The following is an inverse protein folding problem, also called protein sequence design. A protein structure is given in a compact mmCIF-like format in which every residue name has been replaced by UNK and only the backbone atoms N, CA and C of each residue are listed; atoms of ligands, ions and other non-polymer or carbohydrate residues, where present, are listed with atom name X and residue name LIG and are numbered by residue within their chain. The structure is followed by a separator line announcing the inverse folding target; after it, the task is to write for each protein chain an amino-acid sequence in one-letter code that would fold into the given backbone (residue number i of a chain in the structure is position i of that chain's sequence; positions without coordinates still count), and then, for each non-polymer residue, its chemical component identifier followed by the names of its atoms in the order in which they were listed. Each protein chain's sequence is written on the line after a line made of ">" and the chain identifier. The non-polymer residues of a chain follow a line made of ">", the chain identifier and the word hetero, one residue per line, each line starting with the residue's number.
data_IF_147455351821
#
_entry.id   IF_147455351821
#
_cell.length_a   1.000
_cell.length_b   1.000
_cell.length_c   1.000
_cell.angle_alpha   90.00
_cell.angle_beta   90.00
_cell.angle_gamma   90.00
#
_symmetry.space_group_name_H-M   'P 1'
#
loop_
_entity.id
_entity.type
_entity.pdbx_description
1 polymer ?
#
# COMPACT_ATOMS: atom_id res chain seq x y z
N UNK A 1 18.19 23.01 -3.83
CA UNK A 1 17.19 21.54 -4.53
C UNK A 1 18.69 20.93 -5.02
N UNK A 2 18.21 19.87 -5.04
CA UNK A 2 19.30 18.75 -5.53
C UNK A 2 19.13 17.16 -5.66
N UNK A 3 19.78 16.40 -5.72
CA UNK A 3 19.89 15.12 -6.11
C UNK A 3 19.29 14.47 -5.16
N UNK A 4 20.21 14.53 -3.53
CA UNK A 4 20.00 14.01 -2.52
C UNK A 4 18.53 14.46 -1.42
N UNK A 5 18.17 16.08 -1.92
CA UNK A 5 17.06 16.30 -1.57
C UNK A 5 15.81 15.54 -2.91
N UNK A 6 15.97 15.62 -3.67
CA UNK A 6 14.73 15.01 -4.64
C UNK A 6 14.59 13.38 -4.37
N UNK A 7 15.33 12.55 -3.64
CA UNK A 7 15.72 11.51 -3.27
C UNK A 7 14.86 11.31 -1.59
N UNK A 8 15.33 12.48 -0.61
CA UNK A 8 14.56 12.45 0.42
C UNK A 8 13.21 12.25 0.41
N UNK A 9 13.28 13.39 -0.59
CA UNK A 9 11.41 13.46 -0.75
C UNK A 9 10.95 12.16 -1.48
N UNK A 10 11.47 11.35 -1.98
CA UNK A 10 10.67 10.11 -2.76
C UNK A 10 10.88 9.01 -1.63
N UNK A 11 11.93 9.14 -0.76
CA UNK A 11 11.99 8.07 0.07
C UNK A 11 10.65 7.92 1.04
N UNK A 12 10.23 9.77 1.59
CA UNK A 12 9.47 9.94 2.47
C UNK A 12 7.98 9.74 2.05
N UNK A 13 8.02 9.42 0.43
CA UNK A 13 6.29 9.55 -0.19
C UNK A 13 6.68 7.59 -0.25
N UNK A 14 7.60 7.01 0.05
CA UNK A 14 7.65 5.46 -0.04
C UNK A 14 7.03 5.31 1.37
N UNK A 15 7.76 5.49 2.55
CA UNK A 15 7.24 5.37 3.56
C UNK A 15 5.79 5.66 4.41
N UNK A 16 5.91 6.65 3.80
CA UNK A 16 4.33 7.51 4.59
C UNK A 16 3.07 7.53 3.19
N UNK A 17 3.40 7.77 2.41
CA UNK A 17 2.57 8.22 1.35
C UNK A 17 1.15 7.02 0.93
N UNK A 18 2.01 5.87 0.73
CA UNK A 18 0.78 4.62 0.62
C UNK A 18 -0.15 4.48 1.97
N UNK A 19 0.58 4.45 3.47
CA UNK A 19 -0.67 4.46 4.56
C UNK A 19 -1.64 5.31 4.60
N UNK A 20 -1.25 7.16 3.89
CA UNK A 20 -2.27 7.76 3.87
C UNK A 20 -3.16 8.10 2.82
N UNK A 21 -2.72 7.49 1.59
CA UNK A 21 -3.61 7.27 0.50
C UNK A 21 -4.37 5.80 1.06
N UNK A 22 -4.20 5.05 1.51
CA UNK A 22 -5.30 3.98 1.69
C UNK A 22 -6.22 4.26 2.66
N UNK A 23 -6.42 5.52 3.84
CA UNK A 23 -6.64 6.03 4.34
C UNK A 23 -7.73 6.77 3.83
N UNK A 24 -6.83 7.86 2.73
CA UNK A 24 -7.88 8.83 2.00
C UNK A 24 -8.58 8.58 0.86
N UNK A 25 -8.16 7.09 0.26
CA UNK A 25 -8.45 7.12 -1.08
C UNK A 25 -7.68 7.47 -1.81
N UNK A 26 -7.42 7.35 -3.27
CA UNK A 26 -6.34 7.79 -4.27
C UNK A 26 -6.98 9.28 -4.63
N UNK A 27 -8.32 9.27 -4.82
CA UNK A 27 -8.52 10.83 -5.18
C UNK A 27 -8.49 11.93 -4.29
N UNK A 28 -9.33 11.51 -3.16
CA UNK A 28 -9.07 12.48 -2.13
C UNK A 28 -7.71 12.77 -1.52
N UNK A 29 -6.60 11.49 -1.42
CA UNK A 29 -5.04 11.94 -1.30
C UNK A 29 -4.41 12.53 -2.36
N UNK A 30 -4.94 12.96 -3.42
CA UNK A 30 -4.25 13.62 -4.44
C UNK A 30 -4.70 15.19 -4.12
N UNK A 31 -5.86 15.08 -4.46
CA UNK A 31 -6.44 16.74 -3.73
C UNK A 31 -5.62 17.17 -2.29
N UNK A 32 -5.76 16.24 -1.64
CA UNK A 32 -5.10 16.80 -0.08
C UNK A 32 -3.12 16.69 0.11
N UNK A 33 -2.95 15.91 -1.15
CA UNK A 33 -1.62 16.61 -1.02
C UNK A 33 -1.52 18.13 -1.98
N UNK A 34 -2.19 18.51 -3.04
CA UNK A 34 -2.25 19.35 -3.55
C UNK A 34 -2.61 20.62 -2.66
N UNK A 35 -3.24 20.32 -1.38
CA UNK A 35 -4.15 21.46 -0.64
C UNK A 35 -2.77 21.70 0.72
N UNK A 36 -2.06 20.45 0.91
CA UNK A 36 -1.08 20.48 1.91
C UNK A 36 0.58 21.79 0.91
N UNK A 37 0.43 21.35 -0.12
CA UNK A 37 1.58 21.69 -1.03
C UNK A 37 1.36 23.19 -0.92
N UNK A 38 0.26 23.81 -1.37
CA UNK A 38 -0.41 25.20 -1.36
C UNK A 38 -0.60 25.74 0.15
N UNK A 39 -1.25 25.27 0.95
CA UNK A 39 -1.07 25.96 2.10
C UNK A 39 0.46 25.87 2.88
N UNK A 40 1.29 24.82 2.70
CA UNK A 40 2.77 25.31 2.65
C UNK A 40 3.49 26.33 2.26
N UNK A 41 3.27 27.16 1.08
CA UNK A 41 4.03 27.77 0.38
C UNK A 41 3.56 29.10 0.68
N UNK A 42 2.01 29.21 1.22
CA UNK A 42 1.00 30.25 1.99
C UNK A 42 2.08 30.56 3.10
N UNK A 43 2.02 29.78 3.93
CA UNK A 43 2.52 29.40 5.49
C UNK A 43 4.27 30.15 5.34
N UNK A 44 5.09 29.47 4.47
CA UNK A 44 6.61 30.08 4.02
C UNK A 44 6.63 31.43 3.41
N UNK A 45 5.38 32.09 3.09
CA UNK A 45 5.12 33.32 2.17
C UNK A 45 4.83 34.63 3.35
N UNK A 46 3.93 33.93 3.66
CA UNK A 46 3.23 35.13 5.10
C UNK A 46 4.48 35.31 6.02
N UNK A 47 5.52 34.03 6.91
CA UNK A 47 6.27 34.28 7.60
C UNK A 47 7.80 35.13 7.06
N UNK A 48 8.15 34.92 5.44
CA UNK A 48 9.07 35.30 5.09
C UNK A 48 8.36 36.29 4.04
N UNK A 49 8.15 37.45 4.08
CA UNK A 49 7.56 38.05 3.33
C UNK A 49 8.72 39.06 2.52
N UNK A 50 10.00 39.48 3.13
CA UNK A 50 11.19 39.56 2.56
C UNK A 50 12.36 38.63 1.87
N UNK A 51 12.13 37.72 1.71
CA UNK A 51 12.67 36.77 1.31
C UNK A 51 12.20 35.99 -0.44
N UNK A 52 13.29 36.52 -1.70
CA UNK A 52 12.67 36.29 -2.61
C UNK A 52 13.26 34.82 -3.18
N UNK A 53 13.22 33.95 -2.32
CA UNK A 53 13.38 32.41 -2.59
C UNK A 53 11.97 31.61 -2.89
N UNK A 54 11.67 31.26 -4.60
CA UNK A 54 10.94 30.55 -4.21
C UNK A 54 10.76 28.94 -3.96
N UNK A 55 10.24 28.80 -3.33
CA UNK A 55 10.08 27.42 -1.79
C UNK A 55 8.91 26.54 -3.30
N UNK A 56 9.75 25.75 -3.40
CA UNK A 56 9.22 24.38 -4.30
C UNK A 56 8.39 23.74 -3.67
N UNK A 57 6.84 24.19 -3.78
CA UNK A 57 5.94 23.24 -2.88
C UNK A 57 5.41 21.68 -2.97
N UNK A 58 6.87 21.10 -3.44
CA UNK A 58 6.63 19.48 -3.13
C UNK A 58 6.96 19.48 -1.91
N UNK A 59 7.87 19.16 -1.43
CA UNK A 59 8.42 19.05 -0.41
C UNK A 59 7.70 19.36 1.36
N UNK A 60 6.78 20.66 1.16
CA UNK A 60 5.93 21.26 1.91
C UNK A 60 4.74 20.31 1.52
N UNK A 61 4.45 19.96 0.50
CA UNK A 61 3.55 18.76 0.51
C UNK A 61 3.39 17.15 1.27
N UNK A 62 4.88 17.13 1.10
CA UNK A 62 5.36 15.99 1.42
C UNK A 62 5.53 15.99 3.44
N UNK A 63 6.00 17.47 3.82
CA UNK A 63 5.47 17.31 5.18
C UNK A 63 4.22 17.28 5.88
N UNK A 64 3.36 17.83 4.72
CA UNK A 64 1.29 17.64 4.78
C UNK A 64 1.45 15.98 5.20
N UNK A 65 2.02 15.20 4.18
CA UNK A 65 1.48 13.65 4.16
C UNK A 65 2.42 13.39 5.46
N UNK A 66 3.45 13.29 6.17
CA UNK A 66 3.95 13.32 7.00
C UNK A 66 3.53 14.09 8.68
N UNK A 67 3.10 14.76 8.40
CA UNK A 67 1.63 15.31 9.73
C UNK A 67 0.44 14.57 9.43
N UNK A 68 -0.20 13.91 8.95
CA UNK A 68 -1.33 13.22 8.10
C UNK A 68 -0.56 11.98 8.86
N UNK A 69 0.49 11.56 8.31
CA UNK A 69 0.72 9.98 9.29
C UNK A 69 1.04 10.14 10.55
N UNK A 70 1.66 10.94 10.96
CA UNK A 70 1.89 11.33 12.45
C UNK A 70 0.28 11.22 13.38
N UNK A 71 -0.30 11.64 12.77
CA UNK A 71 -1.59 11.24 13.59
C UNK A 71 -2.15 10.06 13.36
N UNK A 72 -2.50 9.35 12.19
CA UNK A 72 -2.87 7.95 11.84
C UNK A 72 -1.94 6.69 12.23
N UNK A 73 -1.06 6.96 12.32
CA UNK A 73 -0.28 5.90 12.45
C UNK A 73 1.31 6.41 13.71
N UNK A 74 0.77 6.94 15.11
CA UNK A 74 1.72 7.26 15.70
C UNK A 74 2.67 6.48 16.25
N UNK A 75 2.03 4.96 16.81
CA UNK A 75 3.18 3.78 17.12
C UNK A 75 4.13 2.58 16.09
N UNK A 76 3.54 3.09 14.87
CA UNK A 76 3.96 2.70 13.33
C UNK A 76 5.82 2.29 13.77
N UNK A 77 6.46 1.64 13.25
CA UNK A 77 7.50 1.81 13.75
C UNK A 77 8.42 1.76 12.06
N UNK A 78 8.85 2.69 12.34
CA UNK A 78 9.86 3.32 10.66
C UNK A 78 11.66 3.15 10.99
N UNK A 79 11.58 1.72 9.97
CA UNK A 79 12.49 1.73 10.13
C UNK A 79 14.08 2.72 9.55
N UNK A 80 14.76 3.21 10.32
CA UNK A 80 15.81 4.38 10.94
C UNK A 80 17.15 3.81 10.65
N UNK A 81 18.28 4.05 9.51
CA UNK A 81 19.14 4.13 9.46
C UNK A 81 19.85 5.30 10.18
N UNK A 82 20.36 4.81 11.27
CA UNK A 82 21.58 5.84 11.88
C UNK A 82 22.64 5.72 11.39
N UNK A 83 23.36 6.64 10.42
CA UNK A 83 24.74 6.37 10.10
C UNK A 83 25.51 6.65 11.02
N UNK A 84 26.16 5.33 11.63
CA UNK A 84 27.08 5.64 12.48
C UNK A 84 28.21 5.05 11.58
N UNK A 85 28.85 6.49 10.81
CA UNK A 85 30.31 6.35 10.70
C UNK A 85 30.99 5.34 9.40
N UNK A 86 31.40 3.51 10.17
CA UNK A 86 31.56 2.97 9.01
C UNK A 86 30.63 1.54 9.20
N UNK A 87 29.82 1.78 10.04
CA UNK A 87 28.48 0.39 10.19
C UNK A 87 27.12 0.93 10.51
N UNK A 88 26.22 1.10 9.29
CA UNK A 88 24.88 1.06 9.35
C UNK A 88 24.26 0.85 10.50
N UNK A 89 24.11 1.47 11.34
CA UNK A 89 22.90 1.13 12.33
C UNK A 89 21.60 1.15 12.00
N UNK A 90 20.51 0.26 11.74
CA UNK A 90 19.24 0.30 11.88
C UNK A 90 18.48 0.10 13.22
N UNK A 91 17.48 1.36 13.66
CA UNK A 91 16.49 0.80 14.54
C UNK A 91 15.20 1.06 14.35
N UNK A 92 14.35 0.19 14.78
CA UNK A 92 13.00 0.81 14.60
C UNK A 92 12.45 1.75 15.59
N UNK A 93 12.13 2.92 15.57
CA UNK A 93 11.66 3.94 15.63
C UNK A 93 10.46 4.48 15.64
N UNK A 94 9.50 4.74 16.75
CA UNK A 94 7.85 4.89 16.82
C UNK A 94 7.69 6.60 15.63
N UNK A 95 6.56 6.30 14.95
CA UNK A 95 6.81 7.26 14.16
C UNK A 95 6.43 8.75 14.87
N UNK A 96 5.73 8.25 15.79
CA UNK A 96 5.54 10.22 16.79
C UNK A 96 6.66 10.25 17.07
N UNK A 97 7.81 9.93 17.56
CA UNK A 97 8.85 10.09 18.24
C UNK A 97 9.83 10.64 16.98
N UNK A 98 9.66 9.80 15.79
CA UNK A 98 10.74 10.17 14.64
C UNK A 98 9.78 11.84 14.15
N UNK A 99 8.67 11.64 13.49
CA UNK A 99 8.25 12.72 12.79
C UNK A 99 8.81 13.81 13.86
N UNK A 100 7.96 14.01 15.43
CA UNK A 100 7.89 14.56 16.43
C UNK A 100 9.25 15.44 16.53
N UNK A 101 10.61 14.83 16.55
CA UNK A 101 11.62 15.21 16.12
C UNK A 101 11.97 16.09 14.90
N UNK A 102 11.64 15.33 13.92
CA UNK A 102 11.81 15.95 12.59
C UNK A 102 11.35 17.37 12.33
N UNK A 103 9.76 17.40 13.33
CA UNK A 103 9.07 18.94 13.16
C UNK A 103 9.87 19.78 14.74
N UNK A 104 10.23 18.85 14.99
CA UNK A 104 11.07 20.25 15.98
C UNK A 104 12.42 20.83 15.72
N UNK A 105 12.96 19.83 14.71
CA UNK A 105 14.62 20.24 14.14
C UNK A 105 13.92 20.98 13.18
N UNK A 106 12.91 21.19 12.28
CA UNK A 106 12.51 22.14 11.35
C UNK A 106 12.27 23.98 12.18
N UNK A 107 11.66 23.36 13.12
CA UNK A 107 11.39 24.93 14.15
C UNK A 107 12.34 25.49 14.53
N UNK A 108 13.50 24.48 15.24
CA UNK A 108 14.33 25.35 15.43
C UNK A 108 15.52 25.88 14.39
N UNK A 109 15.73 24.83 13.24
CA UNK A 109 15.97 25.52 11.94
C UNK A 109 15.56 27.00 11.39
N UNK A 110 14.50 26.80 11.26
CA UNK A 110 13.68 28.58 11.33
C UNK A 110 13.92 29.39 11.93
N UNK A 111 14.17 28.75 13.54
CA UNK A 111 14.56 30.13 14.67
C UNK A 111 15.75 30.50 14.16
N UNK A 112 16.26 29.46 14.24
CA UNK A 112 18.35 29.66 14.22
C UNK A 112 18.16 30.97 12.89
N UNK A 113 17.75 30.50 11.67
CA UNK A 113 18.28 31.55 10.48
C UNK A 113 17.90 32.66 10.02
N UNK A 114 18.24 33.36 11.28
CA UNK A 114 18.00 35.16 11.20
C UNK A 114 19.11 35.51 10.39
N UNK A 115 18.27 35.66 9.04
CA UNK A 115 18.55 35.99 7.60
C UNK A 115 20.07 35.23 6.97
N UNK A 116 20.30 34.23 6.83
CA UNK A 116 20.93 33.24 6.29
C UNK A 116 20.36 32.96 5.38
N UNK A 117 20.14 33.26 3.75
CA UNK A 117 20.33 31.90 2.78
C UNK A 117 19.81 30.77 3.06
N UNK A 118 19.40 30.08 4.18
CA UNK A 118 19.42 28.57 3.67
C UNK A 118 18.22 28.33 3.04
N UNK A 119 18.88 27.63 1.74
CA UNK A 119 18.14 27.23 0.70
C UNK A 119 16.92 25.99 0.49
N UNK A 120 16.54 26.13 1.95
CA UNK A 120 15.77 25.22 2.65
C UNK A 120 14.23 26.00 3.35
N UNK A 121 13.18 26.17 2.90
CA UNK A 121 12.20 26.36 2.97
C UNK A 121 11.87 25.71 4.30
N UNK A 122 12.13 25.92 5.47
CA UNK A 122 11.89 25.50 6.82
C UNK A 122 10.55 26.02 7.30
N UNK A 123 10.24 27.37 7.45
CA UNK A 123 8.73 27.67 7.56
C UNK A 123 7.40 27.02 6.54
N UNK A 124 8.08 26.36 5.23
CA UNK A 124 6.86 25.57 4.29
C UNK A 124 6.41 24.42 4.71
N UNK A 125 7.82 23.29 5.44
CA UNK A 125 7.87 22.38 5.86
C UNK A 125 6.83 22.68 7.63
N UNK A 126 6.83 22.86 7.96
CA UNK A 126 6.08 23.52 9.31
C UNK A 126 4.79 24.06 9.01
N UNK A 127 4.40 24.70 8.48
CA UNK A 127 3.08 24.84 7.46
C UNK A 127 2.63 23.76 6.84
N UNK A 128 3.33 23.09 6.06
CA UNK A 128 2.91 21.57 5.60
C UNK A 128 2.36 20.71 6.46
N UNK A 129 3.00 20.57 7.49
CA UNK A 129 3.21 19.77 8.57
C UNK A 129 1.84 19.47 9.26
N UNK A 130 1.34 20.82 9.51
CA UNK A 130 0.64 21.63 10.58
C UNK A 130 -0.88 21.46 9.43
N UNK A 131 -0.66 21.86 8.70
CA UNK A 131 -1.91 22.01 7.34
C UNK A 131 -2.46 20.88 7.01
N UNK A 132 -1.73 20.02 7.05
CA UNK A 132 -1.90 18.13 7.10
C UNK A 132 -2.32 17.52 7.93
N UNK A 133 -1.83 17.87 9.09
CA UNK A 133 -3.22 17.35 10.37
C UNK A 133 -4.61 17.72 10.23
N UNK A 134 -4.37 19.40 10.10
CA UNK A 134 -6.07 20.09 9.73
C UNK A 134 -6.54 19.51 8.97
N UNK A 135 -6.41 19.13 7.42
CA UNK A 135 -6.94 18.57 6.14
C UNK A 135 -7.10 17.25 6.50
N UNK A 136 -6.58 16.44 6.93
CA UNK A 136 -6.63 15.12 7.34
C UNK A 136 -7.97 15.01 8.20
N UNK A 137 -8.05 15.71 9.39
CA UNK A 137 -8.83 15.79 10.14
C UNK A 137 -10.41 16.40 9.68
N UNK A 138 -10.35 17.10 8.81
CA UNK A 138 -11.81 17.82 8.09
C UNK A 138 -11.87 16.69 7.26
N UNK A 139 -10.60 16.36 5.82
CA UNK A 139 -11.52 15.09 5.42
C UNK A 139 -11.75 13.87 5.72
N UNK A 140 -11.33 13.32 6.82
CA UNK A 140 -11.95 12.15 7.75
C UNK A 140 -13.29 12.62 8.35
N UNK A 141 -13.70 13.99 8.69
CA UNK A 141 -15.10 14.08 8.88
C UNK A 141 -15.88 14.27 7.36
N UNK A 142 -15.25 14.95 6.36
CA UNK A 142 -15.92 14.57 5.49
C UNK A 142 -16.59 13.88 5.12
N UNK A 143 -17.97 12.93 4.17
CA UNK A 143 -18.45 11.68 3.76
C UNK A 143 -17.50 11.16 2.40
N UNK A 144 -17.16 10.23 2.38
CA UNK A 144 -16.99 10.17 0.91
C UNK A 144 -17.76 9.59 -0.09
N UNK A 145 -17.89 10.34 -0.98
CA UNK A 145 -18.84 10.55 -2.04
C UNK A 145 -17.80 9.20 -2.98
N UNK A 146 -19.26 8.42 -3.42
CA UNK A 146 -18.97 7.27 -3.81
C UNK A 146 -17.65 7.31 -5.15
N UNK A 147 -17.21 7.79 -5.77
CA UNK A 147 -16.13 8.10 -6.89
C UNK A 147 -15.03 7.99 -6.33
N UNK A 148 -14.72 7.58 -5.01
CA UNK A 148 -13.67 7.64 -3.98
C UNK A 148 -13.49 5.81 -3.75
N UNK A 149 -15.09 5.12 -3.62
CA UNK A 149 -15.46 3.70 -3.72
C UNK A 149 -14.86 3.02 -4.92
N UNK A 150 -15.54 3.44 -6.08
CA UNK A 150 -15.00 2.90 -7.41
C UNK A 150 -13.69 3.12 -7.89
N UNK A 151 -13.44 4.38 -7.59
CA UNK A 151 -11.79 3.92 -7.84
C UNK A 151 -10.75 3.07 -7.22
N UNK A 152 -11.21 2.84 -5.93
CA UNK A 152 -10.13 2.01 -5.12
C UNK A 152 -10.60 0.68 -4.98
N UNK A 153 -12.29 0.26 -6.12
CA UNK A 153 -12.18 -1.17 -6.77
C UNK A 153 -10.94 -1.48 -8.01
N UNK A 154 -10.87 -0.12 -8.21
CA UNK A 154 -9.60 -0.93 -9.59
C UNK A 154 -8.18 -0.71 -9.09
N UNK A 155 -8.28 0.50 -8.48
CA UNK A 155 -6.41 0.42 -7.50
C UNK A 155 -6.51 -0.61 -6.29
N UNK A 156 -7.05 -1.37 -5.83
CA UNK A 156 -7.18 -2.13 -4.88
C UNK A 156 -5.81 -2.80 -5.45
N UNK A 157 -4.90 -3.02 -4.47
CA UNK A 157 -3.34 -3.92 -4.41
C UNK A 157 -3.84 -5.33 -4.59
N UNK A 158 -4.72 -5.44 -5.93
CA UNK A 158 -4.77 -7.39 -5.68
C UNK A 158 -3.32 -8.33 -4.86
N UNK A 159 -3.26 -8.30 -3.75
CA UNK A 159 -2.66 -9.48 -3.22
C UNK A 159 -3.39 -10.51 -3.85
N UNK A 160 -2.57 -11.41 -4.60
CA UNK A 160 -2.93 -12.57 -5.06
C UNK A 160 -2.67 -13.60 -4.18
N UNK A 161 -3.23 -13.90 -3.69
CA UNK A 161 -2.57 -15.45 -2.95
C UNK A 161 -2.39 -16.25 -3.59
N UNK A 162 -0.75 -16.37 -3.45
CA UNK A 162 -0.12 -17.09 -4.51
C UNK A 162 -0.15 -18.90 -4.09
N UNK A 163 -1.08 -19.22 -3.00
CA UNK A 163 -1.26 -20.54 -2.59
C UNK A 163 -2.51 -20.86 -2.20
N UNK A 164 -3.89 -21.63 -2.73
CA UNK A 164 -4.80 -22.18 -2.14
C UNK A 164 -4.80 -23.54 -2.07
N UNK A 165 -4.93 -24.38 -1.00
CA UNK A 165 -5.19 -25.32 -0.72
C UNK A 165 -6.86 -25.78 -0.63
N UNK A 166 -6.75 -26.46 -1.84
CA UNK A 166 -7.74 -27.77 -2.07
C UNK A 166 -8.32 -28.74 -1.13
N UNK A 167 -8.80 -28.76 -0.76
CA UNK A 167 -9.26 -30.16 0.01
C UNK A 167 -10.29 -30.99 -1.02
N UNK A 168 -9.80 -31.68 -1.98
CA UNK A 168 -10.91 -32.32 -3.04
C UNK A 168 -11.72 -33.56 -1.82
N UNK A 169 -12.91 -33.83 -2.58
CA UNK A 169 -13.88 -35.12 -1.70
C UNK A 169 -13.67 -36.07 -2.94
N UNK A 170 -13.78 -37.02 -2.82
CA UNK A 170 -14.49 -38.14 -3.49
C UNK A 170 -15.85 -38.31 -2.65
N UNK A 171 -17.13 -38.39 -3.93
CA UNK A 171 -18.60 -39.14 -3.25
C UNK A 171 -17.98 -40.56 -3.16
N UNK A 172 -18.39 -41.08 -2.35
CA UNK A 172 -18.36 -43.05 -2.16
C UNK A 172 -17.25 -43.45 -2.66
N UNK A 173 -17.58 -44.58 -3.96
CA UNK A 173 -16.37 -45.06 -4.50
C UNK A 173 -15.66 -44.09 -5.37
N UNK A 174 -15.90 -43.33 -5.92
CA UNK A 174 -15.62 -42.92 -7.55
C UNK A 174 -14.09 -42.54 -7.19
N UNK A 175 -13.59 -42.77 -7.88
CA UNK A 175 -12.04 -42.62 -8.43
C UNK A 175 -11.86 -41.12 -9.06
N UNK A 176 -12.75 -40.36 -9.17
CA UNK A 176 -12.77 -38.83 -9.52
C UNK A 176 -12.80 -38.07 -8.05
N UNK A 177 -12.00 -36.85 -8.19
CA UNK A 177 -11.93 -35.56 -6.84
C UNK A 177 -12.62 -34.72 -7.15
N UNK A 178 -13.64 -33.85 -6.25
CA UNK A 178 -14.20 -32.99 -6.76
C UNK A 178 -13.53 -31.59 -5.21
N UNK A 179 -13.81 -30.42 -5.82
CA UNK A 179 -12.99 -29.90 -5.21
C UNK A 179 -13.57 -28.14 -5.58
N UNK A 180 -13.28 -27.29 -4.85
CA UNK A 180 -13.62 -25.42 -5.58
C UNK A 180 -12.09 -24.67 -5.27
N UNK A 181 -12.28 -24.25 -6.72
CA UNK A 181 -11.25 -22.85 -6.32
C UNK A 181 -11.71 -21.39 -6.00
N UNK A 182 -10.96 -21.04 -5.49
CA UNK A 182 -11.73 -19.59 -5.88
C UNK A 182 -10.75 -18.55 -6.77
N UNK A 183 -11.60 -17.75 -7.14
CA UNK A 183 -10.90 -16.57 -8.01
C UNK A 183 -11.72 -14.96 -7.60
N UNK A 184 -10.74 -13.84 -7.99
CA UNK A 184 -11.50 -12.43 -8.40
C UNK A 184 -12.44 -12.50 -9.39
N UNK A 185 -12.90 -11.87 -9.57
CA UNK A 185 -14.01 -10.97 -10.44
C UNK A 185 -12.78 -10.73 -11.42
N UNK A 186 -11.95 -9.40 -11.45
CA UNK A 186 -10.89 -9.48 -12.24
C UNK A 186 -9.99 -10.71 -12.60
N UNK A 187 -9.70 -11.74 -11.97
CA UNK A 187 -9.36 -12.85 -12.51
C UNK A 187 -10.14 -13.72 -13.09
N UNK A 188 -11.23 -13.83 -13.39
CA UNK A 188 -12.04 -14.63 -13.91
C UNK A 188 -12.00 -14.09 -15.63
N UNK A 189 -12.27 -12.49 -15.57
CA UNK A 189 -12.05 -12.06 -16.80
C UNK A 189 -10.96 -11.86 -17.40
N UNK A 190 -9.46 -11.61 -16.82
CA UNK A 190 -8.54 -11.58 -17.50
C UNK A 190 -7.35 -12.98 -17.94
N UNK A 191 -8.36 -14.19 -16.89
CA UNK A 191 -7.44 -15.65 -16.36
C UNK A 191 -6.36 -15.23 -15.61
N UNK A 192 -5.97 -16.33 -15.28
CA UNK A 192 -4.83 -16.56 -13.92
C UNK A 192 -4.38 -18.24 -13.93
N UNK A 193 -3.40 -17.97 -13.30
CA UNK A 193 -3.02 -19.45 -12.81
C UNK A 193 -2.47 -19.02 -11.64
N UNK A 194 -3.30 -20.44 -10.67
CA UNK A 194 -2.61 -20.31 -9.22
C UNK A 194 -2.32 -21.66 -8.90
N UNK A 195 -0.84 -21.39 -8.00
CA UNK A 195 -0.64 -23.05 -7.24
C UNK A 195 -1.33 -23.08 -5.97
N UNK A 196 -1.75 -24.36 -6.12
CA UNK A 196 -2.90 -25.29 -5.48
C UNK A 196 -1.86 -26.53 -4.83
N UNK A 197 -2.43 -26.18 -3.45
CA UNK A 197 -1.85 -27.58 -2.45
C UNK A 197 -2.94 -28.38 -2.56
N UNK A 198 -2.65 -29.77 -3.32
CA UNK A 198 -3.74 -30.82 -2.90
C UNK A 198 -3.31 -32.03 -1.71
N UNK A 199 -3.49 -32.16 -0.79
CA UNK A 199 -2.91 -33.36 0.37
C UNK A 199 -3.97 -34.21 -0.42
N UNK A 200 -2.88 -35.18 -0.35
CA UNK A 200 -3.20 -36.87 -0.88
C UNK A 200 -2.56 -37.76 0.11
N UNK A 201 -3.36 -38.52 0.97
CA UNK A 201 -2.94 -39.11 1.88
C UNK A 201 -2.11 -37.88 2.93
N UNK A 202 -0.78 -38.68 2.82
CA UNK A 202 0.11 -38.15 4.06
C UNK A 202 1.35 -36.85 3.40
N UNK A 203 0.67 -36.71 1.68
CA UNK A 203 1.99 -35.95 0.79
C UNK A 203 1.16 -34.57 0.32
N UNK A 204 1.93 -33.71 0.15
CA UNK A 204 1.21 -32.32 -0.49
C UNK A 204 1.25 -31.75 -1.45
N UNK A 205 0.92 -32.37 -2.60
CA UNK A 205 1.40 -31.72 -3.94
C UNK A 205 0.95 -30.40 -4.51
N UNK A 206 2.08 -29.45 -4.95
CA UNK A 206 1.60 -28.16 -5.52
C UNK A 206 1.41 -28.30 -6.61
N UNK A 207 0.50 -27.94 -7.29
CA UNK A 207 -0.32 -28.63 -8.84
C UNK A 207 0.11 -26.36 -9.28
N UNK A 208 -0.02 -26.43 -10.53
CA UNK A 208 -0.47 -24.88 -11.49
C UNK A 208 -1.63 -25.29 -11.56
N UNK A 209 -2.69 -24.62 -11.68
CA UNK A 209 -3.86 -24.59 -12.09
C UNK A 209 -3.69 -23.25 -13.13
N UNK A 210 -4.53 -23.41 -14.53
CA UNK A 210 -4.85 -22.60 -15.37
C UNK A 210 -5.94 -22.10 -15.36
N UNK A 211 -6.20 -21.15 -15.03
CA UNK A 211 -7.90 -20.46 -15.53
C UNK A 211 -7.80 -19.72 -16.61
N UNK A 212 -9.19 -19.78 -17.85
CA UNK A 212 -8.81 -18.71 -18.99
C UNK A 212 -9.17 -17.66 -18.64
N UNK A 213 -9.19 -17.10 -19.32
CA UNK A 213 -10.26 -15.94 -19.47
C UNK A 213 -11.53 -15.81 -19.39
N UNK A 214 -12.88 -14.66 -19.24
CA UNK A 214 -14.27 -15.04 -19.40
C UNK A 214 -14.79 -16.11 -19.14
N UNK A 215 -13.97 -16.93 -18.13
CA UNK A 215 -14.59 -17.62 -17.02
C UNK A 215 -15.88 -17.63 -16.18
N UNK A 216 -16.91 -18.26 -16.14
CA UNK A 216 -18.09 -17.95 -15.46
C UNK A 216 -18.11 -19.06 -13.96
N UNK A 217 -18.63 -18.27 -13.22
CA UNK A 217 -18.93 -18.80 -12.07
C UNK A 217 -19.38 -20.19 -11.92
N UNK A 218 -19.06 -21.44 -11.13
CA UNK A 218 -19.88 -22.56 -11.01
C UNK A 218 -19.20 -23.81 -12.43
N UNK A 219 -18.07 -22.69 -13.05
CA UNK A 219 -17.62 -23.78 -14.11
C UNK A 219 -16.94 -24.44 -13.72
N UNK A 220 -16.84 -25.78 -14.28
CA UNK A 220 -15.67 -26.98 -13.66
C UNK A 220 -14.59 -26.90 -14.53
N UNK A 221 -13.43 -26.58 -13.65
CA UNK A 221 -12.45 -26.95 -14.40
C UNK A 221 -11.68 -28.92 -14.24
N UNK A 222 -11.12 -29.56 -14.99
CA UNK A 222 -10.90 -30.82 -15.16
C UNK A 222 -9.34 -30.97 -15.24
N UNK A 223 -8.55 -31.24 -14.21
CA UNK A 223 -7.31 -31.50 -14.16
C UNK A 223 -7.15 -32.88 -14.06
N UNK A 224 -6.27 -33.97 -15.41
CA UNK A 224 -6.34 -35.14 -15.69
C UNK A 224 -5.06 -35.79 -14.54
N UNK A 225 -5.30 -37.15 -14.46
CA UNK A 225 -4.73 -38.05 -13.76
C UNK A 225 -4.19 -37.48 -11.87
N UNK A 226 -5.20 -36.74 -11.71
CA UNK A 226 -4.97 -35.93 -10.27
C UNK A 226 -6.18 -36.94 -9.16
N UNK A 227 -6.68 -38.42 -9.47
CA UNK A 227 -7.78 -38.06 -9.17
C UNK A 227 -7.48 -40.06 -8.32
N UNK A 228 -8.24 -40.73 -7.58
CA UNK A 228 -7.66 -41.91 -6.86
C UNK A 228 -7.33 -42.89 -7.57
N UNK A 229 -6.83 -43.58 -7.16
CA UNK A 229 -6.01 -44.89 -7.93
C UNK A 229 -7.12 -45.82 -7.86
N UNK A 230 -7.66 -46.14 -9.05
CA UNK A 230 -8.86 -47.43 -8.99
C UNK A 230 -7.98 -48.72 -8.61
N UNK A 231 -8.59 -50.05 -8.91
CA UNK A 231 -8.75 -51.50 -8.49
C UNK A 231 -7.68 -51.29 -9.92
N UNK A 232 -7.87 -51.14 -11.36
CA UNK A 232 -7.15 -51.91 -12.12
C UNK A 232 -6.34 -51.05 -12.24
N UNK A 233 -6.06 -50.02 -11.62
CA UNK A 233 -4.14 -49.28 -11.89
C UNK A 233 -4.77 -47.80 -12.51
N UNK A 234 -5.71 -48.01 -12.95
CA UNK A 234 -6.25 -46.28 -13.70
C UNK A 234 -6.45 -44.90 -12.36
N UNK A 235 -5.69 -44.02 -12.91
CA UNK A 235 -6.16 -42.61 -11.83
C UNK A 235 -7.04 -41.89 -12.71
N UNK A 236 -8.20 -41.43 -11.72
CA UNK A 236 -9.13 -40.45 -11.53
C UNK A 236 -8.84 -39.21 -12.30
N UNK A 237 -9.17 -38.09 -12.56
CA UNK A 237 -9.36 -37.01 -12.33
C UNK A 237 -10.08 -36.05 -11.25
N UNK A 238 -9.52 -34.74 -11.23
CA UNK A 238 -9.78 -34.08 -10.00
C UNK A 238 -10.58 -32.36 -11.04
N UNK A 239 -11.43 -32.74 -10.15
CA UNK A 239 -12.68 -31.56 -10.74
C UNK A 239 -12.73 -30.58 -10.04
N UNK A 240 -12.39 -29.47 -10.15
CA UNK A 240 -12.36 -27.66 -9.36
C UNK A 240 -13.68 -27.02 -9.65
N UNK A 241 -14.62 -26.58 -9.00
CA UNK A 241 -15.77 -26.09 -9.60
C UNK A 241 -15.14 -24.16 -9.14
N UNK A 242 -15.43 -23.53 -10.06
CA UNK A 242 -14.61 -21.74 -9.43
C UNK A 242 -15.87 -21.23 -9.34
N UNK A 243 -15.47 -20.69 -7.77
CA UNK A 243 -15.89 -19.70 -7.26
C UNK A 243 -15.51 -18.45 -7.35
N UNK A 244 -16.51 -17.40 -7.56
CA UNK A 244 -16.21 -15.68 -7.03
C UNK A 244 -16.05 -15.41 -5.40
N UNK A 245 -14.57 -15.17 -5.20
CA UNK A 245 -14.45 -14.33 -4.02
C UNK A 245 -15.08 -13.05 -3.88
N UNK A 246 -16.49 -12.62 -3.23
CA UNK A 246 -16.44 -11.48 -2.81
C UNK A 246 -15.48 -10.64 -2.18
#
# INVERSE_FOLDING_TARGET
>A
GGFLHLLGNMWCLYIFGDNVEDRLGHLRYIVFYFLCGVASGLSHLLLNLNSNIPTIGASGAIAGIMGAYFILHPKSKILTLIPIIFIPWFIEIPAYFFLGFWFVLQFLNAAGSHGAVSGIAWWAHIGGFVFGIIFLKLFLLLPSAGVTERMRQVTAKKKTHRLQVIRPVAPGNDSHLYGTIAITPFEALTGTSKMVNIPWGFHKRLVRVSIPPDIKEDTKLRLKGLGRLTTDGQKGDLFLKVIFKS
#
